data_IF_140438110809
#
_entry.id   IF_140438110809
#
_cell.length_a   1.000
_cell.length_b   1.000
_cell.length_c   1.000
_cell.angle_alpha   90.00
_cell.angle_beta   90.00
_cell.angle_gamma   90.00
#
_symmetry.space_group_name_H-M   'P 1'
#
loop_
_entity.id
_entity.type
_entity.pdbx_description
1 polymer ?
#
# COMPACT_ATOMS: atom_id res chain seq x y z
N UNK A 1 -23.33 3.02 5.48
CA UNK A 1 -22.16 3.86 5.39
C UNK A 1 -22.87 5.27 4.89
N UNK A 2 -22.38 6.16 5.68
CA UNK A 2 -22.81 7.87 5.34
C UNK A 2 -21.56 7.76 3.49
N UNK A 3 -21.99 8.69 2.70
CA UNK A 3 -21.56 9.39 1.68
C UNK A 3 -20.30 10.16 2.28
N UNK A 4 -18.67 8.99 1.50
CA UNK A 4 -17.81 9.45 2.01
C UNK A 4 -17.11 10.59 1.06
N UNK A 5 -17.10 11.73 0.93
CA UNK A 5 -16.09 12.19 0.03
C UNK A 5 -14.63 12.32 0.60
N UNK A 6 -13.73 11.77 -0.36
CA UNK A 6 -12.61 12.03 0.17
C UNK A 6 -11.94 13.06 -1.33
N UNK A 7 -11.27 13.97 -1.01
CA UNK A 7 -10.83 14.55 -1.37
C UNK A 7 -9.24 14.50 -1.78
N UNK A 8 -8.67 13.99 -3.44
CA UNK A 8 -7.08 13.15 -3.50
C UNK A 8 -7.12 14.47 -4.64
N UNK A 9 -5.46 14.85 -4.29
CA UNK A 9 -4.86 15.29 -5.55
C UNK A 9 -5.25 14.26 -6.88
N UNK A 10 -4.93 14.35 -7.89
CA UNK A 10 -4.98 13.83 -9.23
C UNK A 10 -3.90 12.79 -9.21
N UNK A 11 -2.60 12.85 -8.67
CA UNK A 11 -1.58 11.62 -8.06
C UNK A 11 -2.24 10.83 -7.41
N UNK A 12 -2.53 11.37 -6.30
CA UNK A 12 -2.69 10.21 -5.41
C UNK A 12 -4.05 9.37 -6.05
N UNK A 13 -5.00 9.89 -6.72
CA UNK A 13 -6.11 9.50 -7.17
C UNK A 13 -5.60 8.26 -8.13
N UNK A 14 -4.50 8.67 -8.97
CA UNK A 14 -4.13 7.45 -9.45
C UNK A 14 -3.22 6.62 -9.25
N UNK A 15 -2.20 6.69 -8.36
CA UNK A 15 -1.78 5.39 -7.48
C UNK A 15 -2.55 4.24 -6.53
N UNK A 16 -3.45 5.64 -6.30
CA UNK A 16 -4.52 4.63 -5.39
C UNK A 16 -5.50 3.62 -6.34
N UNK A 17 -6.05 4.38 -7.72
CA UNK A 17 -6.44 3.40 -8.61
C UNK A 17 -5.54 2.14 -9.27
N UNK A 18 -4.27 2.30 -9.05
CA UNK A 18 -3.16 1.63 -9.90
C UNK A 18 -3.21 0.38 -8.27
N UNK A 19 -2.95 0.63 -7.22
CA UNK A 19 -2.71 0.02 -6.04
C UNK A 19 -3.91 -1.06 -6.14
N UNK A 20 -5.35 -0.20 -5.76
CA UNK A 20 -6.75 -0.90 -5.77
C UNK A 20 -6.63 -1.89 -7.08
N UNK A 21 -6.04 -1.65 -8.45
CA UNK A 21 -6.43 -2.84 -9.56
C UNK A 21 -4.97 -4.19 -9.27
N UNK A 22 -4.12 -3.54 -8.59
CA UNK A 22 -2.64 -5.01 -8.07
C UNK A 22 -3.54 -5.73 -6.89
N UNK A 23 -4.03 -4.87 -5.97
CA UNK A 23 -4.82 -6.05 -4.94
C UNK A 23 -6.48 -6.64 -5.66
N UNK A 24 -6.63 -6.19 -7.26
CA UNK A 24 -7.77 -6.70 -7.74
C UNK A 24 -9.47 -6.51 -7.47
N UNK A 25 -8.96 -5.03 -6.30
CA UNK A 25 -10.27 -4.47 -6.48
C UNK A 25 -10.66 -3.56 -7.00
N UNK A 26 -12.09 -2.78 -6.72
CA UNK A 26 -12.46 -1.43 -7.04
C UNK A 26 -11.93 -0.53 -6.32
N UNK A 27 -11.69 0.84 -6.85
CA UNK A 27 -11.01 1.44 -5.95
C UNK A 27 -12.01 2.21 -4.56
N UNK A 28 -12.99 2.19 -4.69
CA UNK A 28 -13.93 2.32 -3.46
C UNK A 28 -14.30 1.13 -2.56
N UNK A 29 -14.07 -0.01 -3.19
CA UNK A 29 -13.72 -1.48 -2.52
C UNK A 29 -12.78 -1.33 -1.43
N UNK A 30 -11.63 -0.90 -1.82
CA UNK A 30 -10.45 -1.10 -1.32
C UNK A 30 -9.99 0.41 -0.35
N UNK A 31 -10.70 0.96 -0.58
CA UNK A 31 -11.16 2.53 0.27
C UNK A 31 -11.74 2.19 1.37
N UNK A 32 -12.61 1.11 1.38
CA UNK A 32 -13.43 0.77 2.37
C UNK A 32 -12.48 -0.22 3.09
N UNK A 33 -12.20 -1.02 2.65
CA UNK A 33 -11.27 -2.07 3.21
C UNK A 33 -9.85 -1.41 4.12
N UNK A 34 -9.84 -0.55 3.74
CA UNK A 34 -8.54 0.68 4.09
C UNK A 34 -9.04 0.94 5.22
N UNK A 35 -9.97 1.88 5.22
CA UNK A 35 -10.85 2.47 6.93
C UNK A 35 -11.39 0.86 7.42
N UNK A 36 -11.87 -0.02 6.98
CA UNK A 36 -12.05 -0.93 8.41
C UNK A 36 -11.25 -1.41 8.80
N UNK A 37 -9.91 -1.22 7.89
CA UNK A 37 -8.66 -2.25 8.47
C UNK A 37 -7.97 -0.94 9.68
N UNK A 38 -8.34 0.21 9.28
CA UNK A 38 -7.96 1.86 10.22
C UNK A 38 -8.44 1.71 11.64
N UNK A 39 -9.58 1.21 11.40
CA UNK A 39 -10.61 1.66 12.25
C UNK A 39 -10.29 0.23 13.64
N UNK A 40 -10.09 -0.87 12.87
CA UNK A 40 -10.14 -2.14 13.38
C UNK A 40 -8.47 -2.27 14.27
N UNK A 41 -7.49 -1.39 13.45
CA UNK A 41 -6.09 -1.50 14.57
C UNK A 41 -5.92 -1.03 16.05
N UNK A 42 -6.91 0.00 16.32
CA UNK A 42 -7.28 0.46 17.59
C UNK A 42 -5.71 1.82 17.67
N UNK A 43 -4.68 1.46 17.22
CA UNK A 43 -3.34 2.08 17.52
C UNK A 43 -2.64 2.31 16.43
N UNK A 44 -1.69 3.17 16.07
CA UNK A 44 -1.13 3.46 14.74
C UNK A 44 0.06 1.78 14.75
N UNK A 45 0.62 1.82 15.60
CA UNK A 45 1.81 0.68 16.14
C UNK A 45 0.97 -0.92 15.12
N UNK A 46 -0.33 -1.13 15.00
CA UNK A 46 -0.99 -2.46 15.17
C UNK A 46 -1.10 -2.31 13.37
N UNK A 47 -1.26 -1.19 13.05
CA UNK A 47 -1.85 -0.73 11.26
C UNK A 47 -0.56 -0.87 10.79
N UNK A 48 0.38 -0.36 10.92
CA UNK A 48 2.15 -0.58 10.37
C UNK A 48 2.70 -2.10 10.63
N UNK A 49 2.24 -2.53 11.69
CA UNK A 49 2.62 -4.17 11.88
C UNK A 49 1.70 -4.89 10.76
N UNK A 50 0.38 -4.90 10.90
CA UNK A 50 -0.71 -5.44 9.80
C UNK A 50 -0.02 -5.09 8.62
N UNK A 51 0.54 -3.94 7.91
CA UNK A 51 0.52 -3.43 6.60
C UNK A 51 2.13 -4.81 6.40
N UNK A 52 3.35 -4.15 7.46
CA UNK A 52 3.84 -5.32 7.29
C UNK A 52 3.98 -6.77 7.15
N UNK A 53 3.17 -6.85 7.75
CA UNK A 53 3.03 -8.93 7.61
C UNK A 53 2.44 -9.15 6.06
N UNK A 54 1.17 -8.27 5.91
CA UNK A 54 0.29 -8.03 4.55
C UNK A 54 1.57 -8.19 3.27
N UNK A 55 2.94 -7.53 3.53
CA UNK A 55 3.63 -7.49 2.52
C UNK A 55 4.83 -8.01 2.61
N UNK A 56 5.18 -8.47 4.01
CA UNK A 56 6.76 -9.11 4.08
C UNK A 56 7.28 -9.83 2.99
N UNK A 57 6.72 -10.76 2.27
CA UNK A 57 6.72 -12.12 1.08
C UNK A 57 7.56 -11.08 -0.08
N UNK A 58 6.67 -9.56 -0.33
CA UNK A 58 7.04 -8.97 -1.52
C UNK A 58 8.37 -8.04 -1.00
N UNK A 59 8.66 -7.98 0.37
CA UNK A 59 9.37 -7.15 0.69
C UNK A 59 10.78 -7.79 0.83
N UNK A 60 10.80 -8.75 1.08
CA UNK A 60 11.73 -9.48 1.25
C UNK A 60 12.36 -9.89 -0.23
N UNK A 61 11.32 -10.00 -0.94
CA UNK A 61 11.68 -10.58 -2.17
C UNK A 61 12.63 -9.47 -3.33
N UNK A 62 11.88 -8.09 -2.77
CA UNK A 62 12.78 -6.73 -3.42
C UNK A 62 14.04 -6.88 -2.31
N UNK A 63 14.06 -7.39 -1.37
CA UNK A 63 15.38 -7.03 -0.40
C UNK A 63 16.70 -7.94 -1.29
N UNK A 64 16.10 -9.43 -1.74
CA UNK A 64 17.33 -10.44 -1.91
C UNK A 64 17.18 -10.20 -4.01
N UNK A 65 16.29 -9.43 -4.54
CA UNK A 65 16.65 -8.69 -5.43
C UNK A 65 17.78 -8.27 -5.67
N UNK A 66 17.90 -6.62 -4.87
CA UNK A 66 18.72 -5.59 -4.49
C UNK A 66 19.70 -6.34 -3.99
N UNK A 67 20.02 -7.38 -2.83
CA UNK A 67 21.34 -8.67 -2.50
C UNK A 67 21.85 -8.61 -3.82
N UNK A 68 21.14 -9.34 -4.50
CA UNK A 68 21.88 -10.50 -5.89
C UNK A 68 21.98 -9.09 -6.75
N UNK A 69 21.11 -8.50 -7.14
CA UNK A 69 21.69 -7.69 -8.60
C UNK A 69 21.70 -5.97 -8.72
N UNK A 70 22.31 -5.83 -7.48
CA UNK A 70 22.41 -4.25 -6.59
C UNK A 70 21.58 -3.23 -6.68
N UNK A 71 21.61 -1.74 -6.30
CA UNK A 71 20.88 -1.36 -5.88
C UNK A 71 20.74 -0.74 -7.28
N UNK A 72 19.22 -0.76 -7.69
CA UNK A 72 18.77 -0.43 -8.77
C UNK A 72 19.32 1.43 -8.93
N UNK A 73 19.81 1.43 -10.39
CA UNK A 73 20.91 3.11 -10.39
C UNK A 73 21.79 3.79 -9.58
N UNK A 74 22.19 2.59 -8.59
CA UNK A 74 23.36 3.19 -7.91
C UNK A 74 24.79 3.49 -8.67
N UNK A 75 24.78 3.52 -9.77
CA UNK A 75 25.92 3.74 -10.75
C UNK A 75 25.41 5.28 -11.52
N UNK A 76 24.17 5.72 -11.02
CA UNK A 76 24.06 7.28 -11.06
C UNK A 76 24.53 8.17 -10.27
N UNK A 77 25.13 7.82 -9.26
CA UNK A 77 25.80 8.65 -7.62
C UNK A 77 26.53 8.31 -7.94
#
# INVERSE_FOLDING_TARGET
MSNLTIRLDPDEKAHLKAWAKVKGASTTDYIKALVAADMAAGNSQDRADAWFRENEAAIAGEAEQVKTSGVPGSYLA
#
